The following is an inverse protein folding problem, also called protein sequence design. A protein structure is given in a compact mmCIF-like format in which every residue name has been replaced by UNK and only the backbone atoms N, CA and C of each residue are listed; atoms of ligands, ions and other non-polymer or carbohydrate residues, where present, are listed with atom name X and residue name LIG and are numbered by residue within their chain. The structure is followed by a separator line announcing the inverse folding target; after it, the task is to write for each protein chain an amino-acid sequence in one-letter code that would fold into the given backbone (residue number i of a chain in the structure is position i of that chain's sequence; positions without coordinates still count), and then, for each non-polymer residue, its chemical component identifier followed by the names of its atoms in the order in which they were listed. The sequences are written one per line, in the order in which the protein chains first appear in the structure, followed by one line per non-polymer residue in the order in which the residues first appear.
data_IF_442253018491
#
_entry.id   IF_442253018491
#
_cell.length_a   1.000
_cell.length_b   1.000
_cell.length_c   1.000
_cell.angle_alpha   90.00
_cell.angle_beta   90.00
_cell.angle_gamma   90.00
#
_symmetry.space_group_name_H-M   'P 1'
#
loop_
_entity.id
_entity.type
_entity.pdbx_description
1 polymer ?
#
# COMPACT_ATOMS: atom_id res chain seq x y z
N UNK A 1 21.33 -15.54 56.66
CA UNK A 1 22.63 -15.51 55.97
C UNK A 1 22.43 -15.67 54.23
N UNK A 2 21.87 -17.11 53.74
CA UNK A 2 21.54 -17.31 52.63
C UNK A 2 20.80 -16.49 51.73
N UNK A 3 19.71 -15.91 52.58
CA UNK A 3 19.00 -15.29 51.58
C UNK A 3 19.17 -13.72 51.86
N UNK A 4 20.04 -12.88 52.06
CA UNK A 4 20.93 -11.63 52.36
C UNK A 4 21.95 -11.92 51.13
N UNK A 5 22.42 -13.05 50.69
CA UNK A 5 23.28 -12.69 49.67
C UNK A 5 22.60 -13.34 48.41
N UNK A 6 21.30 -13.77 48.33
CA UNK A 6 20.36 -13.73 47.15
C UNK A 6 19.80 -12.44 47.09
N UNK A 7 19.47 -11.65 47.87
CA UNK A 7 19.11 -10.18 47.65
C UNK A 7 19.95 -9.41 47.20
N UNK A 8 21.28 -9.72 47.70
CA UNK A 8 22.79 -8.59 47.62
C UNK A 8 22.83 -9.13 45.87
N UNK A 9 23.02 -10.29 45.22
CA UNK A 9 23.04 -10.97 44.01
C UNK A 9 22.37 -10.20 43.12
N UNK A 10 20.82 -9.88 43.46
CA UNK A 10 20.01 -9.57 42.49
C UNK A 10 19.96 -8.44 42.53
N UNK A 11 20.15 -7.37 43.19
CA UNK A 11 20.56 -6.08 43.48
C UNK A 11 21.46 -5.89 42.91
N UNK A 12 23.00 -6.32 42.78
CA UNK A 12 23.89 -6.06 41.79
C UNK A 12 23.72 -6.56 40.60
N UNK A 13 22.73 -7.44 39.96
CA UNK A 13 22.40 -7.70 38.60
C UNK A 13 21.43 -6.48 38.15
N UNK A 14 20.69 -5.95 38.85
CA UNK A 14 19.80 -4.90 38.28
C UNK A 14 20.49 -3.51 38.16
N UNK A 15 21.67 -3.23 39.16
CA UNK A 15 22.70 -2.30 39.09
C UNK A 15 23.28 -2.27 38.21
N UNK A 16 23.78 -3.43 37.72
CA UNK A 16 24.71 -3.67 36.80
C UNK A 16 23.90 -3.20 35.05
N UNK A 17 22.62 -4.08 35.28
CA UNK A 17 21.66 -4.01 34.10
C UNK A 17 21.44 -2.14 33.58
N UNK A 18 21.51 -1.37 34.98
CA UNK A 18 20.96 -0.08 34.65
C UNK A 18 22.29 0.52 34.51
N UNK A 19 22.98 0.25 34.66
CA UNK A 19 24.47 0.66 34.63
C UNK A 19 25.08 0.78 32.90
N UNK A 20 24.67 -0.52 32.64
CA UNK A 20 24.65 -0.75 30.99
C UNK A 20 23.58 -0.06 30.24
N UNK A 21 22.54 0.45 30.85
CA UNK A 21 21.63 1.40 30.08
C UNK A 21 22.28 2.64 30.12
N UNK A 22 22.82 2.96 31.29
CA UNK A 22 23.15 4.08 31.50
C UNK A 22 23.64 5.00 29.68
N UNK A 23 24.41 4.58 28.63
CA UNK A 23 24.62 5.18 27.88
C UNK A 23 23.58 5.19 26.54
N UNK A 24 22.41 4.35 26.86
CA UNK A 24 21.38 4.65 26.06
C UNK A 24 20.19 5.53 26.41
N UNK A 25 20.53 5.91 27.43
CA UNK A 25 19.32 6.85 28.00
C UNK A 25 19.07 8.08 27.52
N UNK A 26 19.88 8.95 26.50
CA UNK A 26 19.80 10.20 25.96
C UNK A 26 19.07 9.20 24.73
N UNK A 27 18.86 8.23 24.04
CA UNK A 27 18.17 7.58 23.33
C UNK A 27 16.95 7.17 23.33
N UNK A 28 16.71 6.52 24.28
CA UNK A 28 15.40 6.51 25.10
C UNK A 28 14.48 7.42 25.35
N UNK A 29 15.35 8.24 25.81
CA UNK A 29 14.70 9.62 25.89
C UNK A 29 13.71 10.43 25.18
N UNK A 30 14.80 10.61 23.65
CA UNK A 30 14.48 11.17 22.23
C UNK A 30 13.27 10.39 22.09
N UNK A 31 13.77 9.06 21.75
CA UNK A 31 12.16 8.08 21.80
C UNK A 31 10.94 8.15 22.85
N UNK A 32 10.96 7.88 23.90
CA UNK A 32 9.93 8.98 24.78
C UNK A 32 9.15 10.02 24.13
N UNK A 33 10.11 11.04 23.55
CA UNK A 33 9.70 12.36 23.42
C UNK A 33 8.98 12.00 22.50
N UNK A 34 9.40 11.52 21.11
CA UNK A 34 8.86 11.73 20.16
C UNK A 34 7.42 11.05 20.06
N UNK A 35 7.83 9.42 20.58
CA UNK A 35 6.26 8.66 20.88
C UNK A 35 5.05 9.72 21.43
N UNK A 36 5.41 10.25 22.58
CA UNK A 36 5.04 11.74 23.18
C UNK A 36 4.47 12.57 22.14
N UNK A 37 5.01 13.04 21.66
CA UNK A 37 4.79 13.93 20.37
C UNK A 37 3.74 13.34 19.26
N UNK A 38 3.72 12.08 19.07
CA UNK A 38 3.10 11.80 17.83
C UNK A 38 2.06 10.85 18.60
N UNK A 39 1.51 10.17 19.64
CA UNK A 39 0.69 10.52 20.81
C UNK A 39 -0.04 11.83 20.72
N UNK A 40 0.87 13.20 21.01
CA UNK A 40 -0.25 14.00 21.10
C UNK A 40 -1.01 14.47 19.54
N UNK A 41 -0.46 14.11 18.63
CA UNK A 41 -1.19 14.28 17.25
C UNK A 41 -2.17 13.67 17.19
N UNK A 42 -2.17 12.34 17.40
CA UNK A 42 -2.97 10.95 17.11
C UNK A 42 -4.28 11.88 18.15
N UNK A 43 -4.05 12.04 19.33
CA UNK A 43 -4.72 12.33 20.82
C UNK A 43 -5.62 13.85 19.80
N UNK A 44 -4.90 15.05 19.13
CA UNK A 44 -5.69 16.09 18.33
C UNK A 44 -6.34 15.96 17.63
N UNK A 45 -5.69 14.69 16.58
CA UNK A 45 -6.80 14.19 15.30
C UNK A 45 -7.87 13.48 15.71
N UNK A 46 -7.68 13.04 16.95
CA UNK A 46 -9.23 12.57 17.79
C UNK A 46 -10.03 13.71 18.15
N UNK A 47 -9.94 14.33 18.56
CA UNK A 47 -10.51 16.04 18.87
C UNK A 47 -11.08 16.59 17.60
N UNK A 48 -10.25 16.62 16.87
CA UNK A 48 -11.04 17.16 15.57
C UNK A 48 -11.81 16.39 14.81
N UNK A 49 -11.60 15.10 14.74
CA UNK A 49 -12.75 14.14 14.15
C UNK A 49 -14.06 14.62 15.14
N UNK A 50 -14.12 14.51 16.78
CA UNK A 50 -15.35 14.76 17.53
C UNK A 50 -15.65 16.11 17.18
N UNK A 51 -15.14 17.52 16.81
CA UNK A 51 -15.66 18.55 16.82
C UNK A 51 -16.17 18.66 15.14
N UNK A 52 -15.57 18.03 14.60
CA UNK A 52 -16.59 17.84 13.02
C UNK A 52 -18.09 17.14 12.66
N UNK A 53 -18.57 16.63 14.19
CA UNK A 53 -19.92 15.96 14.13
C UNK A 53 -20.95 17.05 14.24
N UNK A 54 -21.52 17.77 13.08
CA UNK A 54 -22.68 18.11 12.50
C UNK A 54 -22.25 19.96 11.75
N UNK A 55 -23.05 19.80 10.71
CA UNK A 55 -24.28 20.29 10.32
C UNK A 55 -25.13 19.41 9.16
N UNK A 56 -26.03 19.18 9.39
CA UNK A 56 -26.87 18.38 8.44
C UNK A 56 -26.72 19.11 7.20
N UNK A 57 -26.76 18.17 5.71
CA UNK A 57 -26.80 18.12 4.45
C UNK A 57 -28.16 18.90 3.84
N UNK A 58 -28.10 19.61 2.91
CA UNK A 58 -28.94 20.48 2.59
C UNK A 58 -28.76 19.74 1.12
N UNK A 59 -29.62 19.48 0.76
CA UNK A 59 -30.11 18.76 -0.65
C UNK A 59 -29.68 20.12 -1.70
N UNK A 60 -29.41 19.99 -2.37
CA UNK A 60 -29.14 20.18 -3.85
C UNK A 60 -28.36 18.92 -5.12
N UNK A 61 -29.47 18.76 -6.04
CA UNK A 61 -29.49 18.07 -6.90
C UNK A 61 -29.12 18.47 -7.92
N UNK A 62 -27.86 18.23 -8.32
CA UNK A 62 -27.40 18.55 -10.02
C UNK A 62 -26.20 18.73 -9.96
N UNK A 63 -25.11 17.23 -9.93
CA UNK A 63 -23.85 17.18 -10.70
C UNK A 63 -23.48 15.54 -10.81
N UNK A 64 -24.56 15.24 -11.54
CA UNK A 64 -24.10 13.55 -12.14
C UNK A 64 -23.56 13.48 -13.52
N UNK A 65 -23.07 13.25 -13.38
CA UNK A 65 -22.36 12.40 -14.60
C UNK A 65 -20.67 12.58 -14.85
N UNK A 66 -19.69 11.81 -14.48
CA UNK A 66 -19.10 10.91 -15.06
C UNK A 66 -17.94 10.07 -14.94
N UNK A 67 -18.64 8.99 -14.14
CA UNK A 67 -17.90 7.84 -14.01
C UNK A 67 -17.39 7.30 -14.44
N UNK A 68 -15.67 7.36 -14.35
CA UNK A 68 -15.28 6.24 -14.97
C UNK A 68 -14.72 4.87 -13.86
N UNK A 69 -15.68 4.22 -13.75
CA UNK A 69 -15.41 2.61 -13.46
C UNK A 69 -13.92 2.25 -13.35
N UNK A 70 -13.65 2.61 -12.19
CA UNK A 70 -12.33 1.49 -11.33
C UNK A 70 -12.36 0.20 -11.42
N UNK A 71 -12.05 -0.90 -11.49
CA UNK A 71 -12.77 -2.35 -11.68
C UNK A 71 -12.06 -2.89 -9.99
N UNK A 72 -12.49 -2.65 -9.00
CA UNK A 72 -12.26 -3.20 -7.99
C UNK A 72 -12.89 -4.09 -8.02
N UNK A 73 -12.38 -5.35 -7.12
CA UNK A 73 -12.70 -6.90 -7.02
C UNK A 73 -14.20 -6.39 -6.24
N UNK A 74 -15.42 -6.79 -7.00
CA UNK A 74 -16.66 -6.35 -6.34
C UNK A 74 -16.23 -7.62 -5.17
N UNK A 75 -16.85 -7.82 -3.42
CA UNK A 75 -17.53 -8.72 -2.77
C UNK A 75 -18.17 -9.50 -4.22
N UNK A 76 -18.21 -10.29 -3.59
CA UNK A 76 -18.91 -11.67 -4.74
C UNK A 76 -20.47 -10.88 -4.59
N UNK A 77 -20.99 -10.17 -5.63
CA UNK A 77 -21.95 -9.22 -5.73
C UNK A 77 -22.90 -11.23 -6.14
N UNK A 78 -23.81 -11.72 -5.01
CA UNK A 78 -25.11 -12.75 -5.07
C UNK A 78 -25.76 -12.12 -6.22
N UNK A 79 -26.08 -11.09 -6.64
CA UNK A 79 -26.89 -10.86 -7.71
C UNK A 79 -26.69 -10.81 -9.01
N UNK A 80 -25.25 -12.14 -9.22
CA UNK A 80 -25.16 -12.26 -10.69
C UNK A 80 -25.56 -13.72 -10.63
N UNK A 81 -27.36 -13.36 -11.22
CA UNK A 81 -28.06 -14.63 -11.22
C UNK A 81 -27.90 -15.27 -12.62
N UNK A 82 -27.42 -16.64 -11.77
CA UNK A 82 -27.14 -18.04 -12.82
C UNK A 82 -28.32 -18.31 -13.36
N UNK A 83 -28.94 -18.62 -14.95
CA UNK A 83 -30.00 -18.55 -15.42
C UNK A 83 -29.97 -19.90 -15.45
N UNK A 84 -29.43 -20.44 -14.78
CA UNK A 84 -29.92 -22.46 -14.68
C UNK A 84 -30.80 -22.61 -13.35
N UNK A 85 -31.68 -23.15 -14.22
CA UNK A 85 -33.13 -23.37 -13.18
C UNK A 85 -32.61 -24.46 -11.86
N UNK A 86 -31.76 -24.92 -12.15
CA UNK A 86 -31.26 -26.53 -11.18
C UNK A 86 -30.60 -25.68 -9.99
N UNK A 87 -29.55 -24.49 -10.57
CA UNK A 87 -28.62 -24.29 -9.58
C UNK A 87 -29.36 -23.55 -8.86
N UNK A 88 -30.41 -22.64 -9.42
CA UNK A 88 -31.09 -22.04 -8.41
C UNK A 88 -31.92 -22.68 -7.56
N UNK A 89 -32.49 -23.90 -7.50
CA UNK A 89 -32.96 -24.73 -6.81
C UNK A 89 -32.33 -25.39 -5.52
N UNK A 90 -31.02 -25.95 -5.99
CA UNK A 90 -30.02 -26.21 -5.04
C UNK A 90 -29.51 -25.35 -3.84
N UNK A 91 -29.77 -23.98 -4.24
CA UNK A 91 -29.20 -22.73 -3.16
C UNK A 91 -30.81 -22.77 -2.37
N UNK A 92 -32.07 -22.70 -2.84
CA UNK A 92 -32.60 -22.32 -2.29
C UNK A 92 -33.53 -23.67 -1.23
N UNK A 93 -32.85 -24.90 -1.45
CA UNK A 93 -32.73 -26.01 -1.01
C UNK A 93 -31.49 -25.65 0.66
N UNK A 94 -30.68 -25.34 0.70
CA UNK A 94 -29.63 -24.88 0.85
C UNK A 94 -30.33 -24.12 2.49
N UNK A 95 -30.55 -22.49 1.61
CA UNK A 95 -31.81 -21.56 2.50
C UNK A 95 -32.94 -21.87 3.35
N UNK A 96 -33.20 -22.77 2.29
CA UNK A 96 -34.71 -23.43 3.70
C UNK A 96 -33.93 -24.59 4.82
N UNK A 97 -33.20 -25.55 4.52
CA UNK A 97 -32.34 -26.39 5.22
C UNK A 97 -32.20 -25.46 6.26
N UNK A 98 -31.11 -24.45 6.05
CA UNK A 98 -30.53 -23.61 6.88
C UNK A 98 -31.27 -22.81 7.55
N UNK A 99 -32.53 -22.23 7.14
CA UNK A 99 -33.21 -21.94 8.66
C UNK A 99 -33.92 -22.53 9.50
N UNK A 100 -34.17 -23.86 9.02
CA UNK A 100 -34.64 -24.86 9.90
C UNK A 100 -33.93 -25.65 10.94
N UNK A 101 -32.74 -25.64 10.49
CA UNK A 101 -31.24 -26.38 11.33
C UNK A 101 -30.21 -26.68 10.36
N UNK A 102 -29.38 -24.83 10.71
CA UNK A 102 -28.10 -24.88 10.19
C UNK A 102 -27.17 -25.46 10.12
N UNK A 103 -26.81 -26.40 11.14
CA UNK A 103 -25.99 -27.89 11.46
C UNK A 103 -26.30 -28.96 10.75
N UNK A 104 -27.81 -29.11 10.67
CA UNK A 104 -28.08 -30.28 9.90
C UNK A 104 -27.90 -29.86 8.34
N UNK A 105 -28.27 -28.74 7.44
CA UNK A 105 -27.83 -27.85 6.49
C UNK A 105 -26.34 -28.24 6.01
N UNK A 106 -25.52 -27.83 7.10
CA UNK A 106 -24.27 -27.84 6.63
C UNK A 106 -23.60 -29.29 6.15
N UNK A 107 -23.90 -30.39 6.99
CA UNK A 107 -23.91 -31.57 7.01
C UNK A 107 -24.29 -32.23 5.79
N UNK A 108 -25.32 -31.68 5.44
CA UNK A 108 -26.09 -32.19 4.06
C UNK A 108 -25.30 -31.64 2.93
N UNK A 109 -24.63 -30.62 2.99
CA UNK A 109 -23.90 -30.05 1.96
C UNK A 109 -22.71 -30.43 2.12
N UNK A 110 -21.64 -30.68 3.22
CA UNK A 110 -20.70 -31.59 2.84
C UNK A 110 -20.82 -32.92 2.46
N UNK A 111 -22.15 -33.72 1.93
CA UNK A 111 -22.28 -34.95 1.40
C UNK A 111 -22.53 -34.46 0.13
N UNK A 112 -22.94 -33.27 -0.18
CA UNK A 112 -22.89 -33.20 -1.64
C UNK A 112 -21.50 -32.99 -2.67
N UNK A 113 -21.62 -33.37 -3.95
CA UNK A 113 -20.12 -33.38 -4.87
C UNK A 113 -19.65 -32.11 -4.66
N UNK A 114 -18.55 -31.61 -4.92
CA UNK A 114 -17.38 -31.02 -4.30
C UNK A 114 -17.57 -30.01 -5.85
N UNK A 115 -18.21 -28.69 -5.81
CA UNK A 115 -18.16 -28.04 -6.46
C UNK A 115 -18.69 -26.01 -5.94
N UNK A 116 -18.42 -25.60 -7.05
CA UNK A 116 -19.09 -23.97 -6.86
C UNK A 116 -20.57 -23.94 -6.01
N UNK A 117 -21.62 -24.77 -6.41
CA UNK A 117 -22.70 -24.59 -5.89
C UNK A 117 -22.95 -25.11 -4.51
N UNK A 118 -22.17 -25.99 -3.91
CA UNK A 118 -22.07 -26.78 -2.78
C UNK A 118 -21.27 -25.57 -2.08
N UNK A 119 -20.30 -24.86 -2.52
CA UNK A 119 -19.58 -23.77 -2.03
C UNK A 119 -20.41 -22.46 -1.46
N UNK A 120 -20.91 -21.93 -2.76
CA UNK A 120 -22.12 -20.96 -2.35
C UNK A 120 -23.54 -21.70 -1.35
N UNK A 121 -23.78 -22.65 -1.80
CA UNK A 121 -25.25 -23.53 -0.54
C UNK A 121 -24.26 -23.29 0.72
N UNK A 122 -22.85 -23.23 1.17
CA UNK A 122 -22.48 -23.04 2.53
C UNK A 122 -22.42 -22.01 2.72
N UNK A 123 -21.44 -20.95 1.85
CA UNK A 123 -22.07 -19.35 2.46
C UNK A 123 -23.27 -19.37 2.44
N UNK A 124 -24.28 -19.61 2.22
CA UNK A 124 -25.66 -19.23 2.32
C UNK A 124 -26.30 -19.34 3.34
N UNK A 125 -25.99 -20.93 4.05
CA UNK A 125 -26.27 -21.04 5.13
C UNK A 125 -25.51 -20.34 6.46
N UNK A 126 -24.15 -20.27 6.16
CA UNK A 126 -23.13 -19.86 7.10
C UNK A 126 -23.95 -18.16 7.64
N UNK A 127 -24.02 -17.39 6.50
CA UNK A 127 -24.63 -16.23 6.49
C UNK A 127 -25.75 -16.47 7.27
N UNK A 128 -27.23 -17.29 7.26
CA UNK A 128 -27.83 -17.46 7.78
C UNK A 128 -27.90 -17.77 8.77
N UNK A 129 -27.02 -18.29 9.18
CA UNK A 129 -26.71 -19.17 10.75
C UNK A 129 -25.94 -17.68 11.63
N UNK A 130 -25.33 -17.33 11.00
CA UNK A 130 -23.90 -16.29 11.78
C UNK A 130 -25.15 -15.02 11.89
N UNK A 131 -26.36 -14.69 10.94
CA UNK A 131 -27.03 -14.12 11.09
C UNK A 131 -27.75 -13.48 12.83
N UNK A 132 -27.86 -14.91 13.54
CA UNK A 132 -28.90 -15.44 14.59
C UNK A 132 -27.79 -15.51 15.63
N UNK A 133 -26.69 -16.71 15.71
CA UNK A 133 -25.76 -16.97 15.88
C UNK A 133 -24.38 -16.97 15.50
N UNK A 134 -23.41 -16.21 15.48
CA UNK A 134 -22.61 -16.22 14.97
C UNK A 134 -21.12 -16.75 15.36
N UNK A 135 -21.51 -17.08 16.75
CA UNK A 135 -20.15 -18.39 17.77
C UNK A 135 -20.31 -19.69 17.43
N UNK A 136 -21.74 -20.13 17.40
CA UNK A 136 -21.99 -21.14 17.04
C UNK A 136 -21.63 -21.60 15.42
N UNK A 137 -22.21 -20.46 14.14
CA UNK A 137 -21.66 -20.71 13.36
C UNK A 137 -20.09 -21.00 12.70
N UNK A 138 -19.51 -20.48 13.46
CA UNK A 138 -17.79 -20.30 13.59
C UNK A 138 -17.50 -21.50 14.38
N UNK A 139 -17.48 -21.95 14.88
CA UNK A 139 -17.32 -22.97 16.23
C UNK A 139 -17.85 -24.61 15.20
N UNK A 140 -19.05 -24.77 14.65
CA UNK A 140 -19.14 -25.66 13.35
C UNK A 140 -17.98 -25.65 12.41
N UNK A 141 -17.81 -24.38 11.94
CA UNK A 141 -16.53 -24.33 10.88
C UNK A 141 -15.08 -25.15 11.14
N UNK A 142 -15.06 -24.36 12.21
CA UNK A 142 -13.61 -24.63 12.95
C UNK A 142 -13.46 -26.48 12.84
N UNK A 143 -14.18 -26.83 13.30
CA UNK A 143 -14.82 -28.21 13.84
C UNK A 143 -14.70 -28.96 12.81
N UNK A 144 -15.60 -28.99 11.64
CA UNK A 144 -16.07 -29.67 10.51
C UNK A 144 -15.74 -29.42 8.92
N UNK A 145 -15.66 -27.97 9.14
CA UNK A 145 -15.56 -27.53 7.45
C UNK A 145 -13.65 -28.11 7.45
N UNK A 146 -13.51 -28.07 5.68
CA UNK A 146 -12.26 -28.25 5.43
C UNK A 146 -11.92 -27.82 3.94
N UNK A 147 -10.54 -27.43 3.96
CA UNK A 147 -10.25 -26.95 2.46
C UNK A 147 -10.45 -25.37 2.33
N UNK A 148 -10.47 -25.15 0.93
CA UNK A 148 -11.08 -23.65 0.69
C UNK A 148 -12.20 -23.57 1.14
N UNK A 149 -13.21 -24.15 1.46
CA UNK A 149 -14.49 -24.34 1.31
C UNK A 149 -14.80 -23.68 3.31
N UNK A 150 -14.05 -24.34 3.84
CA UNK A 150 -14.22 -23.29 5.31
C UNK A 150 -13.11 -22.03 5.10
N UNK A 151 -12.16 -21.72 4.14
CA UNK A 151 -11.65 -20.68 4.58
C UNK A 151 -12.92 -19.52 3.98
N UNK A 152 -13.60 -19.83 3.18
CA UNK A 152 -14.19 -18.96 2.74
C UNK A 152 -15.24 -18.45 3.36
N UNK A 153 -16.11 -19.61 4.00
CA UNK A 153 -17.27 -19.54 4.68
C UNK A 153 -16.89 -18.82 5.91
N UNK A 154 -15.42 -19.47 6.88
CA UNK A 154 -14.97 -18.53 8.14
C UNK A 154 -14.56 -16.66 7.89
N UNK A 155 -14.21 -16.36 6.34
CA UNK A 155 -14.11 -15.03 6.10
C UNK A 155 -15.57 -14.51 6.02
N UNK A 156 -16.30 -14.96 5.39
CA UNK A 156 -17.25 -14.50 5.27
C UNK A 156 -18.41 -14.41 6.62
N UNK A 157 -18.36 -15.04 7.33
CA UNK A 157 -18.84 -15.34 8.70
C UNK A 157 -18.13 -14.68 9.86
N UNK A 158 -16.91 -14.49 9.93
CA UNK A 158 -16.70 -13.19 10.50
C UNK A 158 -16.89 -11.66 10.33
N UNK A 159 -16.71 -11.32 9.06
CA UNK A 159 -17.48 -10.26 8.68
C UNK A 159 -18.66 -9.77 9.15
N UNK A 160 -19.48 -11.05 8.77
CA UNK A 160 -20.95 -10.78 9.35
C UNK A 160 -21.15 -10.60 10.77
N UNK A 161 -20.33 -10.98 11.72
CA UNK A 161 -19.71 -11.06 12.82
C UNK A 161 -19.37 -9.94 13.39
N UNK A 162 -18.21 -8.66 12.69
CA UNK A 162 -17.77 -8.20 12.87
C UNK A 162 -18.73 -6.86 12.82
N UNK A 163 -19.87 -6.67 11.06
CA UNK A 163 -20.49 -5.86 11.17
C UNK A 163 -22.00 -5.67 12.45
N UNK A 164 -21.59 -6.51 13.43
CA UNK A 164 -22.66 -6.49 14.44
C UNK A 164 -21.77 -6.10 15.64
N UNK A 165 -21.29 -6.94 16.21
CA UNK A 165 -20.19 -6.65 17.37
C UNK A 165 -18.64 -7.58 17.07
N UNK A 166 -17.81 -6.65 16.25
CA UNK A 166 -16.20 -6.99 16.46
C UNK A 166 -15.95 -7.01 17.69
N UNK A 167 -15.95 -6.75 18.89
CA UNK A 167 -15.78 -6.65 20.13
C UNK A 167 -15.59 -8.35 20.77
N UNK A 168 -16.99 -9.29 20.44
CA UNK A 168 -17.04 -10.34 20.77
C UNK A 168 -16.22 -11.49 19.60
N UNK A 169 -16.59 -11.07 18.56
CA UNK A 169 -15.10 -11.81 16.78
C UNK A 169 -14.16 -11.70 17.49
N UNK A 170 -13.27 -10.24 17.99
CA UNK A 170 -12.29 -10.65 18.34
C UNK A 170 -11.61 -11.17 19.85
N UNK A 171 -12.43 -11.41 20.48
CA UNK A 171 -12.42 -12.36 21.57
C UNK A 171 -12.21 -13.32 21.10
N UNK A 172 -13.27 -14.30 20.30
CA UNK A 172 -13.25 -15.92 19.60
C UNK A 172 -11.89 -15.62 19.14
N UNK A 173 -11.83 -14.74 17.93
CA UNK A 173 -9.82 -15.14 17.37
C UNK A 173 -9.33 -15.24 18.03
N UNK A 174 -9.12 -14.39 19.07
CA UNK A 174 -7.66 -14.72 20.48
C UNK A 174 -7.45 -15.70 20.85
N UNK A 175 -8.84 -16.92 21.16
CA UNK A 175 -9.10 -18.22 21.50
C UNK A 175 -8.46 -19.01 20.46
N UNK A 176 -8.62 -18.37 18.70
CA UNK A 176 -7.89 -19.45 18.19
C UNK A 176 -6.42 -19.78 18.10
N UNK A 177 -6.32 -21.18 17.57
CA UNK A 177 -4.92 -21.62 17.43
C UNK A 177 -4.36 -20.60 16.09
N UNK A 178 -2.63 -20.16 16.52
CA UNK A 178 -2.05 -19.46 15.99
C UNK A 178 -1.97 -20.51 14.55
N UNK A 179 -2.66 -20.33 13.48
CA UNK A 179 -2.43 -20.68 12.35
C UNK A 179 -3.20 -19.92 11.21
N UNK A 180 -2.89 -20.45 9.85
CA UNK A 180 -3.09 -19.49 8.37
C UNK A 180 -5.06 -19.22 8.81
N UNK A 181 -5.54 -19.63 9.57
CA UNK A 181 -7.25 -19.52 9.69
C UNK A 181 -7.40 -18.31 10.56
N UNK A 182 -6.35 -18.23 11.46
CA UNK A 182 -6.61 -17.03 12.68
C UNK A 182 -6.38 -15.70 11.42
N UNK A 183 -5.34 -16.12 10.78
CA UNK A 183 -4.96 -15.08 10.09
C UNK A 183 -5.72 -14.73 9.16
N UNK A 184 -6.96 -15.49 8.49
CA UNK A 184 -8.08 -15.57 7.86
C UNK A 184 -9.23 -14.72 8.51
N UNK A 185 -9.23 -15.23 9.71
CA UNK A 185 -10.07 -14.71 10.32
C UNK A 185 -10.04 -13.23 11.09
N UNK A 186 -8.47 -13.32 11.77
CA UNK A 186 -8.06 -11.64 12.11
C UNK A 186 -8.41 -10.34 10.59
N UNK A 187 -7.59 -10.76 9.79
CA UNK A 187 -8.13 -10.16 7.80
C UNK A 187 -9.05 -9.79 8.19
N UNK A 188 -10.13 -10.51 8.23
CA UNK A 188 -11.58 -10.62 7.86
C UNK A 188 -12.60 -9.33 9.02
N UNK A 189 -12.14 -9.89 10.21
CA UNK A 189 -12.53 -8.99 11.57
C UNK A 189 -11.85 -7.22 10.81
N UNK A 190 -10.89 -7.21 10.98
CA UNK A 190 -10.20 -5.77 10.91
C UNK A 190 -10.62 -5.21 9.40
N UNK A 191 -10.93 -6.31 8.56
CA UNK A 191 -11.31 -5.60 7.43
C UNK A 191 -12.60 -4.74 7.47
N UNK A 192 -13.46 -5.09 8.02
CA UNK A 192 -14.65 -4.94 8.64
C UNK A 192 -15.17 -3.96 9.95
N UNK A 193 -14.04 -3.84 10.59
CA UNK A 193 -14.40 -3.09 11.93
C UNK A 193 -13.62 -1.77 11.67
N UNK A 194 -12.50 -1.92 10.62
CA UNK A 194 -11.94 -0.60 10.31
C UNK A 194 -12.88 0.25 9.09
N UNK A 195 -14.26 -0.54 9.36
CA UNK A 195 -14.89 0.37 8.26
C UNK A 195 -15.81 1.97 8.77
N UNK A 196 -16.07 0.75 10.40
CA UNK A 196 -16.81 1.69 11.52
C UNK A 196 -15.94 2.48 12.22
N UNK A 197 -14.92 1.47 13.11
CA UNK A 197 -13.88 2.29 13.83
C UNK A 197 -12.59 1.91 13.40
N UNK A 198 -11.74 2.08 12.61
CA UNK A 198 -10.75 2.26 12.37
C UNK A 198 -9.87 1.99 13.92
N UNK A 199 -10.05 3.26 14.83
CA UNK A 199 -8.89 3.38 15.75
C UNK A 199 -8.95 2.12 16.62
N UNK A 200 -10.19 1.81 17.08
CA UNK A 200 -10.40 0.63 17.53
C UNK A 200 -9.82 -0.67 17.25
N UNK A 201 -10.21 -0.85 15.96
CA UNK A 201 -9.45 -2.09 15.44
C UNK A 201 -8.23 -1.98 15.58
N UNK A 202 -7.26 -0.87 15.27
CA UNK A 202 -5.83 -0.38 15.24
C UNK A 202 -5.52 -0.85 16.95
N UNK A 203 -6.60 -0.77 17.88
CA UNK A 203 -5.69 -0.85 19.18
C UNK A 203 -5.52 -2.73 19.47
N UNK A 204 -6.46 -3.27 18.61
CA UNK A 204 -6.50 -4.37 18.51
C UNK A 204 -5.48 -4.95 17.99
N UNK A 205 -5.09 -4.91 16.83
CA UNK A 205 -4.21 -5.33 15.51
C UNK A 205 -2.72 -4.79 16.09
N UNK A 206 -2.43 -3.78 17.31
CA UNK A 206 -1.28 -3.55 18.20
C UNK A 206 -1.33 -4.68 18.95
N UNK A 207 -1.97 -5.25 19.93
CA UNK A 207 -2.63 -6.34 20.66
C UNK A 207 -1.99 -7.45 20.10
N UNK A 208 -1.75 -8.06 18.82
CA UNK A 208 -1.62 -9.14 18.46
C UNK A 208 0.00 -9.63 18.74
N UNK A 209 0.24 -10.66 19.04
CA UNK A 209 1.49 -11.39 18.80
C UNK A 209 2.08 -10.94 17.31
N UNK A 210 3.58 -10.29 17.24
CA UNK A 210 3.93 -10.64 16.09
C UNK A 210 4.35 -11.74 15.32
N UNK A 211 3.86 -11.33 14.00
CA UNK A 211 3.96 -12.62 12.38
C UNK A 211 2.52 -12.65 12.10
N UNK A 212 2.72 -13.46 11.22
CA UNK A 212 1.54 -13.30 10.27
C UNK A 212 0.40 -13.29 10.60
N UNK A 213 -0.20 -13.11 11.39
CA UNK A 213 -1.78 -12.89 11.96
C UNK A 213 -1.62 -11.94 12.04
N UNK A 214 -0.59 -10.60 12.81
CA UNK A 214 -0.74 -9.42 13.17
C UNK A 214 -0.24 -8.40 11.60
N UNK A 215 0.57 -9.00 10.67
CA UNK A 215 0.70 -9.05 9.71
C UNK A 215 -0.58 -8.71 8.33
N UNK A 216 -1.13 -9.72 8.39
CA UNK A 216 -2.25 -9.97 7.38
C UNK A 216 -3.53 -8.82 8.24
N UNK A 217 -3.32 -8.68 9.59
CA UNK A 217 -4.12 -7.54 10.04
C UNK A 217 -4.23 -6.45 9.97
N UNK A 218 -2.73 -5.87 10.12
CA UNK A 218 -1.88 -4.42 9.64
C UNK A 218 -2.11 -4.24 7.93
N UNK A 219 -1.92 -5.02 7.31
CA UNK A 219 -2.55 -4.83 5.64
C UNK A 219 -3.96 -4.54 5.61
N UNK A 220 -5.12 -5.38 6.42
CA UNK A 220 -6.21 -5.15 6.22
C UNK A 220 -6.52 -3.83 6.63
N UNK A 221 -6.41 -3.32 8.21
CA UNK A 221 -6.38 -2.25 8.79
C UNK A 221 -5.89 -0.67 7.78
N UNK A 222 -5.02 -0.81 7.48
CA UNK A 222 -4.50 0.02 5.65
C UNK A 222 -4.97 0.44 5.18
N UNK A 223 -5.29 -0.46 4.41
CA UNK A 223 -6.60 -0.69 3.41
C UNK A 223 -8.03 -0.08 3.38
N UNK A 224 -8.43 -0.78 4.44
CA UNK A 224 -10.03 -0.02 4.92
C UNK A 224 -9.61 1.15 5.51
N UNK A 225 -8.88 1.86 6.28
CA UNK A 225 -8.77 2.98 6.65
C UNK A 225 -8.00 4.22 5.74
N UNK A 226 -7.87 4.23 5.19
CA UNK A 226 -6.87 4.95 3.97
C UNK A 226 -8.10 5.08 3.11
N UNK A 227 -9.47 4.51 2.49
CA UNK A 227 -10.04 4.68 1.86
C UNK A 227 -10.90 5.68 2.29
N UNK A 228 -11.02 5.81 3.94
CA UNK A 228 -11.96 6.53 4.63
C UNK A 228 -10.86 7.85 4.96
N UNK A 229 -10.00 7.90 6.00
CA UNK A 229 -8.73 8.88 6.26
C UNK A 229 -7.35 8.37 5.87
N UNK A 230 -6.79 8.64 5.27
CA UNK A 230 -5.52 8.67 4.36
C UNK A 230 -4.55 9.01 5.83
N UNK A 231 -4.86 10.16 5.75
CA UNK A 231 -3.91 11.52 6.64
C UNK A 231 -4.20 10.42 8.25
N UNK A 232 -5.25 10.09 8.94
CA UNK A 232 -4.88 9.51 9.74
C UNK A 232 -4.47 8.06 9.76
N UNK A 233 -4.27 7.15 8.90
CA UNK A 233 -4.16 5.81 8.39
C UNK A 233 -2.59 5.95 8.25
N UNK A 234 -2.12 7.53 7.79
CA UNK A 234 -0.88 7.83 7.46
C UNK A 234 0.04 7.94 8.71
N UNK A 235 -0.70 8.74 9.57
CA UNK A 235 -0.35 9.12 11.21
C UNK A 235 -0.14 7.70 11.73
N UNK A 236 -0.99 7.08 11.55
CA UNK A 236 -0.82 5.81 12.54
C UNK A 236 0.08 4.28 12.14
N UNK A 237 0.17 4.37 10.54
CA UNK A 237 1.45 3.57 9.92
C UNK A 237 2.82 4.35 10.76
N UNK A 238 3.09 5.62 10.37
CA UNK A 238 4.20 6.60 10.78
C UNK A 238 4.65 6.02 12.07
N UNK A 239 3.81 5.73 13.05
CA UNK A 239 4.08 5.06 14.68
C UNK A 239 4.17 4.01 14.72
N UNK A 240 3.74 3.21 13.77
CA UNK A 240 4.27 1.41 13.58
C UNK A 240 5.49 1.17 12.98
N UNK A 241 6.08 2.05 12.37
CA UNK A 241 7.11 2.63 11.27
C UNK A 241 8.43 2.41 11.91
N UNK A 242 7.97 3.42 13.20
CA UNK A 242 9.23 3.89 14.06
C UNK A 242 8.87 2.96 14.88
N UNK A 243 8.50 2.23 15.73
CA UNK A 243 8.58 0.61 16.42
C UNK A 243 9.70 -0.52 15.77
N UNK A 244 8.56 -0.76 14.84
CA UNK A 244 9.39 -1.97 13.56
C UNK A 244 10.24 -1.88 12.93
N UNK A 245 10.42 -0.53 12.61
CA UNK A 245 11.10 -0.21 11.31
C UNK A 245 10.84 -1.11 10.36
N UNK A 246 9.57 -0.87 9.99
CA UNK A 246 9.06 -1.32 8.94
C UNK A 246 8.43 -0.26 8.20
N UNK A 247 8.99 0.30 6.74
CA UNK A 247 8.34 1.21 5.96
C UNK A 247 7.53 1.26 5.19
N UNK A 248 6.96 0.35 4.97
CA UNK A 248 5.78 -0.66 3.89
C UNK A 248 4.27 0.10 3.81
N UNK A 249 3.70 -0.05 4.48
CA UNK A 249 2.62 0.79 5.29
C UNK A 249 2.78 1.97 5.34
N UNK A 250 3.54 2.96 6.09
CA UNK A 250 4.08 3.99 5.67
C UNK A 250 3.66 4.38 4.18
N UNK A 251 4.50 4.21 3.54
CA UNK A 251 4.51 4.18 2.05
C UNK A 251 2.94 4.11 1.36
N UNK A 252 2.54 2.84 1.55
CA UNK A 252 1.19 2.41 0.99
C UNK A 252 0.30 3.54 1.03
N UNK A 253 -0.05 4.51 2.63
CA UNK A 253 -0.47 5.52 3.11
C UNK A 253 -0.80 6.45 2.63
N UNK A 254 0.71 6.85 2.80
CA UNK A 254 1.39 8.42 2.17
C UNK A 254 0.82 8.61 0.50
N UNK A 255 1.04 7.39 -0.54
CA UNK A 255 0.24 7.02 -1.74
C UNK A 255 -0.72 7.35 -1.65
N UNK A 256 -1.57 6.94 -0.93
CA UNK A 256 -2.93 7.24 -0.92
C UNK A 256 -3.26 8.80 -0.50
N UNK A 257 -2.61 9.08 0.97
CA UNK A 257 -2.84 10.40 1.46
C UNK A 257 -2.67 11.45 -0.04
N UNK A 258 -1.55 10.98 -0.61
CA UNK A 258 -1.32 12.17 -1.83
C UNK A 258 -2.24 12.10 -2.97
N UNK A 259 -2.99 10.84 -2.83
CA UNK A 259 -4.18 11.07 -3.85
C UNK A 259 -5.29 12.06 -3.51
N UNK A 260 -5.54 11.52 -2.25
CA UNK A 260 -6.86 12.39 -1.69
C UNK A 260 -6.33 13.75 -1.70
N UNK A 261 -5.30 14.49 -0.92
CA UNK A 261 -5.29 15.42 -0.64
C UNK A 261 -3.40 16.07 -0.62
N UNK A 262 -2.93 15.82 -1.87
CA UNK A 262 -1.71 16.27 -2.36
C UNK A 262 -0.71 17.45 -1.37
N UNK A 263 -1.76 18.52 -1.07
CA UNK A 263 -0.72 19.51 -0.50
C UNK A 263 -0.95 19.31 0.94
N UNK A 264 -1.78 18.65 1.89
CA UNK A 264 -1.84 18.13 2.94
C UNK A 264 -0.53 16.94 3.08
N UNK A 265 -0.71 16.36 2.46
CA UNK A 265 0.23 15.18 2.54
C UNK A 265 1.70 15.12 1.99
N UNK A 266 2.07 16.24 1.16
CA UNK A 266 3.15 17.26 0.83
C UNK A 266 3.43 17.65 2.49
N UNK A 267 2.76 18.44 3.02
CA UNK A 267 2.70 19.02 4.10
C UNK A 267 3.39 18.06 5.46
N UNK A 268 2.80 17.02 5.29
CA UNK A 268 3.30 15.89 6.08
C UNK A 268 4.20 15.49 5.99
N UNK A 269 4.59 14.85 4.41
CA UNK A 269 6.21 14.69 4.37
C UNK A 269 7.44 15.33 4.23
N UNK A 270 7.30 16.90 4.48
CA UNK A 270 7.88 17.94 4.41
C UNK A 270 8.21 17.54 6.06
N UNK A 271 7.54 17.59 7.08
CA UNK A 271 7.65 16.99 8.30
C UNK A 271 9.02 15.82 8.73
N UNK A 272 8.93 14.94 7.86
CA UNK A 272 9.43 13.95 7.83
C UNK A 272 11.08 13.50 7.20
N UNK A 273 11.64 14.87 6.44
CA UNK A 273 12.18 15.18 5.46
C UNK A 273 13.53 15.00 6.12
N UNK A 274 13.93 15.35 7.57
CA UNK A 274 15.04 14.06 8.23
C UNK A 274 14.90 13.33 9.04
N UNK A 275 13.99 12.40 8.89
CA UNK A 275 13.80 11.28 9.03
C UNK A 275 14.35 9.89 8.29
N UNK A 276 15.01 9.19 8.74
CA UNK A 276 15.47 8.04 8.38
C UNK A 276 14.77 6.88 7.38
N UNK A 277 13.07 7.53 7.54
CA UNK A 277 12.20 6.84 5.95
C UNK A 277 11.78 8.11 5.57
N UNK A 278 12.50 9.11 4.98
CA UNK A 278 12.37 10.51 4.22
C UNK A 278 12.37 9.62 2.93
N UNK A 279 12.96 9.15 2.26
CA UNK A 279 13.06 8.70 1.03
C UNK A 279 12.19 7.41 1.04
N UNK A 280 11.30 6.66 1.39
CA UNK A 280 10.02 6.25 1.51
C UNK A 280 8.65 6.77 1.47
N UNK A 281 9.01 8.14 2.40
CA UNK A 281 7.69 8.93 2.07
C UNK A 281 7.73 9.77 1.36
N UNK A 282 9.25 10.58 0.41
CA UNK A 282 8.72 11.48 -0.58
C UNK A 282 8.58 10.01 -1.85
N UNK A 283 8.86 8.96 -1.98
CA UNK A 283 9.08 8.33 -3.05
C UNK A 283 7.45 8.29 -3.57
N UNK A 284 6.70 7.90 -2.00
CA UNK A 284 5.33 7.44 -1.92
C UNK A 284 5.00 8.73 -2.01
N UNK A 285 4.83 9.90 -1.61
CA UNK A 285 4.43 10.65 -1.89
C UNK A 285 4.37 11.38 -4.19
N UNK A 286 5.79 11.04 -4.45
CA UNK A 286 5.81 11.17 -5.66
C UNK A 286 4.66 10.74 -6.62
N UNK A 287 5.11 9.23 -5.99
CA UNK A 287 4.33 8.47 -7.02
C UNK A 287 2.50 8.43 -6.89
N UNK A 288 1.93 8.14 -5.69
CA UNK A 288 0.83 8.46 -5.17
C UNK A 288 0.22 9.98 -6.04
N UNK A 289 1.19 10.70 -6.09
CA UNK A 289 0.57 12.19 -6.95
C UNK A 289 0.61 11.71 -8.38
N UNK A 290 1.25 11.32 -9.00
CA UNK A 290 1.65 10.32 -10.41
C UNK A 290 0.71 9.63 -11.30
N UNK A 291 0.09 8.57 -10.16
CA UNK A 291 -1.02 8.23 -10.20
C UNK A 291 -2.17 9.14 -10.80
N UNK A 292 -2.54 9.15 -10.12
CA UNK A 292 -4.11 11.06 -10.65
C UNK A 292 -2.79 11.59 -11.70
N UNK A 293 -1.86 12.39 -11.82
CA UNK A 293 -1.96 13.07 -12.71
C UNK A 293 -0.52 13.52 -12.42
N UNK A 294 0.26 12.67 -13.42
CA UNK A 294 1.81 12.85 -13.99
C UNK A 294 2.55 14.22 -14.64
N UNK A 295 1.67 14.55 -15.45
CA UNK A 295 1.90 15.77 -15.86
C UNK A 295 1.61 17.13 -14.80
N UNK A 296 1.35 17.01 -14.23
CA UNK A 296 0.94 18.05 -12.61
C UNK A 296 1.81 17.91 -11.72
N UNK A 297 2.06 16.53 -11.76
CA UNK A 297 3.49 16.23 -10.71
C UNK A 297 4.42 16.80 -10.89
N UNK A 298 4.92 16.15 -12.64
CA UNK A 298 6.52 16.71 -13.08
C UNK A 298 6.54 18.19 -12.99
N UNK A 299 5.13 19.07 -13.33
CA UNK A 299 5.93 20.20 -13.11
C UNK A 299 5.84 20.59 -11.43
N UNK A 300 5.22 20.34 -11.20
CA UNK A 300 5.43 20.34 -9.66
C UNK A 300 6.74 20.62 -9.29
N UNK A 301 7.60 18.71 -9.41
CA UNK A 301 9.19 18.55 -9.34
C UNK A 301 9.35 19.73 -9.76
N UNK A 302 9.70 19.96 -11.04
CA UNK A 302 10.54 21.21 -11.96
C UNK A 302 10.40 22.50 -11.46
N UNK A 303 9.34 22.91 -10.30
CA UNK A 303 9.99 23.94 -9.96
C UNK A 303 9.99 23.85 -8.49
N UNK A 304 10.38 22.68 -7.79
CA UNK A 304 11.36 22.86 -6.88
C UNK A 304 12.55 23.39 -6.98
N UNK A 305 12.69 24.08 -5.63
CA UNK A 305 14.54 24.55 -5.72
C UNK A 305 15.56 23.23 -5.75
N UNK A 306 16.62 23.01 -6.32
CA UNK A 306 17.42 22.01 -6.26
C UNK A 306 17.67 21.51 -4.67
N UNK A 307 17.72 22.32 -3.82
CA UNK A 307 18.07 22.29 -2.32
C UNK A 307 16.69 21.80 -1.42
N UNK A 308 15.96 22.13 -2.24
CA UNK A 308 14.19 21.86 -1.35
C UNK A 308 14.78 20.20 -0.48
N UNK A 309 14.57 19.88 0.65
CA UNK A 309 15.05 18.57 1.49
C UNK A 309 13.93 17.45 1.12
N UNK A 310 13.19 17.87 0.03
CA UNK A 310 12.36 16.68 -0.72
C UNK A 310 12.63 16.49 -1.68
N UNK A 311 13.23 17.04 -2.47
CA UNK A 311 13.52 16.91 -3.90
C UNK A 311 14.88 16.35 -4.42
N UNK A 312 15.15 15.31 -5.30
CA UNK A 312 15.79 14.64 -6.05
C UNK A 312 15.58 14.63 -7.55
N UNK A 313 16.51 14.93 -8.01
CA UNK A 313 16.55 14.17 -9.55
C UNK A 313 16.46 12.70 -9.76
N UNK A 314 16.61 12.14 -9.02
CA UNK A 314 15.98 10.38 -9.27
C UNK A 314 14.19 10.58 -9.13
N UNK A 315 13.87 10.87 -8.55
CA UNK A 315 12.33 11.37 -8.34
C UNK A 315 11.60 11.89 -9.30
N UNK A 316 12.60 12.52 -10.03
CA UNK A 316 11.92 13.77 -11.35
C UNK A 316 12.16 12.22 -12.23
N UNK A 317 13.26 11.64 -12.57
CA UNK A 317 13.86 10.57 -13.53
C UNK A 317 12.78 9.28 -13.15
N UNK A 318 12.26 9.11 -12.30
CA UNK A 318 11.73 7.74 -11.96
C UNK A 318 9.85 8.10 -12.18
N UNK A 319 9.59 9.40 -11.90
CA UNK A 319 8.55 9.61 -12.56
C UNK A 319 8.19 9.83 -13.97
N UNK A 320 9.07 10.32 -15.12
CA UNK A 320 9.38 10.19 -16.32
C UNK A 320 9.54 8.87 -17.47
N UNK A 321 9.78 7.86 -16.64
CA UNK A 321 10.04 6.61 -16.60
C UNK A 321 8.68 5.78 -16.34
N UNK A 322 7.76 5.95 -15.12
CA UNK A 322 6.55 5.29 -15.42
C UNK A 322 5.29 6.08 -16.39
N UNK A 323 5.53 7.37 -16.39
CA UNK A 323 5.06 8.30 -17.04
C UNK A 323 5.02 7.90 -19.04
N UNK A 324 6.46 8.13 -18.79
CA UNK A 324 6.68 7.28 -20.39
C UNK A 324 6.56 5.93 -21.00
N UNK A 325 6.10 5.15 -19.58
CA UNK A 325 5.47 4.04 -20.20
C UNK A 325 4.16 3.57 -20.32
N UNK A 326 3.85 4.75 -19.64
CA UNK A 326 1.92 4.63 -20.02
C UNK A 326 1.79 5.58 -21.04
N UNK A 327 2.05 6.67 -21.50
CA UNK A 327 1.84 7.70 -22.32
C UNK A 327 3.25 8.44 -22.90
N UNK A 328 4.11 7.65 -23.00
CA UNK A 328 4.93 8.41 -23.62
C UNK A 328 4.93 9.54 -24.55
N UNK A 329 4.07 9.95 -25.75
CA UNK A 329 3.55 10.44 -26.75
C UNK A 329 3.29 12.02 -25.23
N UNK A 330 2.74 12.09 -24.91
CA UNK A 330 1.99 13.10 -23.84
C UNK A 330 3.87 13.48 -22.71
N UNK A 331 4.50 12.48 -22.31
CA UNK A 331 5.59 12.81 -21.49
C UNK A 331 6.63 13.46 -22.76
N UNK A 332 6.57 13.43 -23.90
CA UNK A 332 8.04 13.69 -24.87
C UNK A 332 7.30 15.43 -24.75
N UNK A 333 5.78 15.40 -25.22
CA UNK A 333 5.27 16.65 -25.51
C UNK A 333 5.69 17.99 -24.59
N UNK A 334 5.39 17.53 -23.03
CA UNK A 334 5.92 18.50 -21.70
C UNK A 334 7.01 18.27 -21.73
N UNK A 335 7.91 17.61 -21.88
CA UNK A 335 9.87 17.83 -21.93
C UNK A 335 9.92 18.62 -22.92
N UNK A 336 8.81 18.98 -24.44
CA UNK A 336 9.46 19.59 -25.29
C UNK A 336 9.24 21.28 -24.78
N UNK A 337 8.31 21.20 -24.14
CA UNK A 337 7.68 22.73 -23.02
C UNK A 337 8.97 23.30 -22.21
N UNK A 338 9.88 22.37 -22.19
CA UNK A 338 10.45 22.60 -20.37
C UNK A 338 11.80 23.35 -21.06
N UNK A 339 12.05 24.58 -19.86
CA UNK A 339 13.09 25.28 -19.94
C UNK A 339 14.76 23.98 -19.88
N UNK A 340 15.96 24.67 -20.43
CA UNK A 340 16.92 23.75 -19.52
C UNK A 340 17.47 23.71 -18.75
N UNK A 341 17.72 22.91 -17.94
CA UNK A 341 18.23 22.97 -16.40
C UNK A 341 18.17 21.61 -15.78
N UNK A 342 18.71 21.78 -14.25
CA UNK A 342 19.16 20.27 -14.37
C UNK A 342 17.67 19.65 -13.83
N UNK A 343 16.20 20.08 -13.40
CA UNK A 343 15.33 19.16 -13.70
C UNK A 343 15.05 18.36 -14.54
N UNK A 344 14.79 19.55 -16.14
CA UNK A 344 14.55 19.11 -17.56
C UNK A 344 15.69 17.42 -17.62
N UNK A 345 17.02 17.81 -17.32
CA UNK A 345 18.13 16.63 -17.47
C UNK A 345 17.48 15.84 -16.90
N UNK A 346 17.07 15.52 -15.97
CA UNK A 346 17.04 14.81 -15.06
C UNK A 346 15.48 13.84 -15.67
N UNK A 347 14.63 14.88 -15.97
CA UNK A 347 13.76 14.14 -17.02
C UNK A 347 13.65 13.85 -18.04
N UNK A 348 14.68 14.24 -18.84
CA UNK A 348 14.69 13.59 -19.92
C UNK A 348 15.78 11.80 -19.57
N UNK A 349 16.52 12.00 -18.81
CA UNK A 349 16.67 10.84 -18.81
C UNK A 349 15.72 9.48 -17.98
N UNK A 350 15.03 9.49 -17.65
CA UNK A 350 13.93 8.85 -17.51
C UNK A 350 13.15 8.39 -18.61
N UNK A 351 12.72 9.91 -19.02
CA UNK A 351 12.26 9.58 -20.35
C UNK A 351 12.87 8.75 -21.74
N UNK A 352 14.36 8.96 -21.34
CA UNK A 352 15.02 8.13 -22.98
C UNK A 352 15.37 7.00 -22.23
N UNK A 353 15.28 6.19 -20.73
CA UNK A 353 15.62 5.02 -20.36
C UNK A 353 14.27 4.02 -20.92
N UNK A 354 13.26 4.65 -20.33
CA UNK A 354 11.66 4.04 -20.76
C UNK A 354 11.47 3.61 -22.01
N UNK A 355 12.11 4.56 -23.22
CA UNK A 355 11.60 4.32 -24.43
C UNK A 355 13.15 3.90 -25.30
N UNK A 356 14.00 3.33 -24.51
CA UNK A 356 15.43 2.74 -24.97
C UNK A 356 15.22 1.74 -25.96
N UNK A 357 14.12 0.48 -25.23
CA UNK A 357 14.42 -0.53 -25.72
C UNK A 357 13.46 -0.43 -27.06
N UNK A 358 12.60 -0.07 -27.10
CA UNK A 358 11.42 0.19 -28.64
C UNK A 358 12.11 1.14 -29.28
N UNK A 359 12.39 2.87 -28.75
CA UNK A 359 12.26 3.60 -29.67
C UNK A 359 14.05 3.88 -29.48
N UNK A 360 15.25 3.25 -29.68
CA UNK A 360 16.53 4.17 -29.41
C UNK A 360 16.93 4.99 -29.91
N UNK A 361 16.85 5.57 -30.97
CA UNK A 361 17.15 6.55 -31.66
C UNK A 361 15.83 7.72 -30.77
N UNK A 362 14.86 7.48 -31.04
CA UNK A 362 14.46 9.00 -30.84
C UNK A 362 15.10 9.08 -28.90
N UNK A 363 14.95 7.92 -28.58
CA UNK A 363 15.74 7.95 -26.70
C UNK A 363 17.51 8.41 -27.03
N UNK A 364 18.45 8.66 -28.11
CA UNK A 364 19.63 9.17 -28.25
C UNK A 364 19.42 10.74 -28.64
N UNK A 365 18.28 10.61 -29.18
CA UNK A 365 18.16 12.19 -29.76
C UNK A 365 18.07 12.81 -28.26
N UNK A 366 16.70 12.60 -27.51
CA UNK A 366 16.40 13.06 -26.80
C UNK A 366 17.57 13.19 -25.44
N UNK A 367 18.53 12.11 -25.23
CA UNK A 367 19.50 12.11 -24.14
C UNK A 367 20.27 13.16 -25.23
N UNK A 368 20.86 13.47 -26.38
CA UNK A 368 21.72 14.85 -26.61
C UNK A 368 21.28 16.04 -26.39
N UNK A 369 20.06 16.51 -25.85
CA UNK A 369 19.31 17.48 -25.54
C UNK A 369 19.62 17.38 -24.01
N UNK A 370 20.28 16.85 -23.25
CA UNK A 370 20.82 17.05 -22.35
C UNK A 370 21.68 18.65 -21.90
N UNK A 371 21.22 19.59 -21.32
CA UNK A 371 22.18 20.58 -21.04
C UNK A 371 23.38 20.40 -20.01
N UNK A 372 23.67 19.63 -19.38
CA UNK A 372 24.94 18.97 -18.77
C UNK A 372 25.40 18.11 -19.50
N UNK A 373 26.87 18.88 -19.29
CA UNK A 373 28.01 17.78 -20.27
C UNK A 373 28.17 16.24 -19.95
N UNK A 374 28.16 16.18 -18.72
CA UNK A 374 28.81 15.00 -18.10
C UNK A 374 27.70 14.33 -18.32
N UNK A 375 26.44 14.65 -17.61
CA UNK A 375 24.80 13.93 -17.86
C UNK A 375 24.86 13.60 -19.31
N UNK A 376 24.56 14.64 -20.18
CA UNK A 376 24.71 14.47 -21.55
C UNK A 376 25.43 13.11 -22.15
N UNK A 377 26.91 13.38 -21.72
CA UNK A 377 28.03 12.11 -22.37
C UNK A 377 27.48 10.80 -21.66
N UNK A 378 26.88 10.56 -20.30
CA UNK A 378 26.63 9.39 -19.76
C UNK A 378 25.42 8.97 -20.09
N UNK A 379 24.02 9.45 -20.92
CA UNK A 379 22.97 8.99 -21.00
C UNK A 379 23.55 8.71 -22.44
N UNK A 380 23.98 9.21 -23.33
CA UNK A 380 24.52 9.51 -24.67
C UNK A 380 25.04 8.08 -24.58
N UNK A 381 26.09 7.55 -24.13
CA UNK A 381 26.73 6.60 -23.87
C UNK A 381 26.04 5.11 -23.47
N UNK A 382 25.22 5.24 -22.60
CA UNK A 382 24.38 4.49 -21.96
C UNK A 382 23.16 4.19 -23.11
N UNK A 383 22.62 4.94 -23.77
CA UNK A 383 21.58 4.35 -24.86
C UNK A 383 22.18 4.17 -25.85
N UNK A 384 22.96 4.45 -27.02
CA UNK A 384 24.22 4.05 -28.02
C UNK A 384 24.37 2.73 -27.82
N UNK A 385 25.12 2.89 -26.73
CA UNK A 385 25.93 1.61 -26.36
C UNK A 385 24.62 0.69 -26.31
N UNK A 386 23.71 0.63 -25.18
CA UNK A 386 22.24 -0.54 -25.21
C UNK A 386 22.03 -0.46 -26.95
N UNK A 387 21.31 0.32 -27.66
CA UNK A 387 21.44 0.25 -28.69
C UNK A 387 22.05 -0.16 -30.06
N UNK A 388 23.21 -0.27 -29.48
CA UNK A 388 24.32 -0.66 -30.47
C UNK A 388 24.56 -2.33 -30.49
N UNK A 389 24.58 -2.79 -28.87
CA UNK A 389 24.35 -4.36 -28.81
C UNK A 389 23.66 -5.33 -29.63
N UNK A 390 22.06 -4.75 -30.07
CA UNK A 390 20.76 -4.88 -30.59
C UNK A 390 21.47 -4.60 -32.36
N UNK A 391 21.79 -3.26 -32.37
CA UNK A 391 21.09 -2.51 -34.10
C UNK A 391 22.94 -1.93 -34.04
N UNK A 392 24.00 -2.34 -34.36
CA UNK A 392 25.12 -1.36 -33.75
C UNK A 392 25.53 -0.87 -35.43
N UNK A 393 25.02 -1.21 -36.69
CA UNK A 393 24.90 -0.65 -37.68
C UNK A 393 24.13 0.49 -37.88
N UNK A 394 23.24 1.06 -37.31
CA UNK A 394 22.07 1.88 -37.19
C UNK A 394 22.42 3.08 -36.08
N UNK A 395 23.20 2.14 -34.72
CA UNK A 395 23.55 3.21 -34.07
C UNK A 395 25.08 3.88 -34.37
N UNK A 396 25.66 3.31 -35.15
CA UNK A 396 26.81 3.73 -35.82
C UNK A 396 26.56 4.97 -36.78
N UNK A 397 25.93 4.85 -37.86
CA UNK A 397 25.00 5.34 -38.63
C UNK A 397 24.14 6.73 -37.99
N UNK A 398 23.84 6.56 -36.79
CA UNK A 398 23.32 7.85 -36.10
C UNK A 398 24.24 8.69 -35.53
N UNK A 399 25.45 8.28 -35.23
CA UNK A 399 26.37 8.67 -35.09
C UNK A 399 27.21 9.85 -35.62
N UNK A 400 27.22 8.99 -36.61
CA UNK A 400 27.99 9.77 -37.26
C UNK A 400 26.92 11.01 -38.31
N UNK A 401 25.89 10.78 -38.41
CA UNK A 401 24.94 11.75 -39.37
C UNK A 401 24.51 12.88 -37.86
N UNK A 402 24.08 12.62 -36.60
CA UNK A 402 23.58 13.62 -35.84
C UNK A 402 24.20 14.88 -35.61
N UNK A 403 24.36 15.52 -35.01
CA UNK A 403 24.49 16.68 -34.63
C UNK A 403 25.09 16.98 -33.20
N UNK A 404 26.57 15.84 -33.13
CA UNK A 404 27.19 15.95 -32.15
C UNK A 404 28.40 16.58 -31.68
N UNK A 405 28.76 16.76 -31.36
CA UNK A 405 30.06 17.51 -30.82
C UNK A 405 31.62 16.37 -31.14
N UNK A 406 32.64 16.85 -31.83
CA UNK A 406 33.41 16.03 -32.15
C UNK A 406 33.93 15.42 -31.37
N UNK A 407 34.07 15.55 -29.96
CA UNK A 407 34.79 14.76 -28.79
C UNK A 407 33.60 13.45 -28.20
N UNK A 408 32.18 13.98 -28.37
CA UNK A 408 31.11 13.02 -28.43
C UNK A 408 31.21 12.21 -29.31
N UNK A 409 30.91 12.45 -30.69
CA UNK A 409 30.59 11.51 -31.31
C UNK A 409 32.34 10.61 -31.38
N UNK A 410 33.17 10.79 -31.36
CA UNK A 410 34.38 9.98 -31.29
C UNK A 410 34.26 9.58 -29.98
N UNK A 411 33.62 9.43 -28.63
CA UNK A 411 33.64 9.10 -27.89
C UNK A 411 32.53 7.37 -28.02
N UNK A 412 30.94 7.87 -28.67
CA UNK A 412 30.28 7.18 -28.84
C UNK A 412 30.42 5.79 -30.04
N UNK A 413 31.44 6.77 -31.13
CA UNK A 413 32.08 5.72 -32.29
C UNK A 413 32.53 4.32 -31.77
N UNK A 414 33.84 4.64 -30.61
CA UNK A 414 34.80 4.06 -30.42
C UNK A 414 33.96 2.68 -29.57
N UNK A 415 33.17 3.18 -28.43
CA UNK A 415 32.14 2.68 -27.85
C UNK A 415 31.18 1.67 -28.51
N UNK A 416 30.85 1.76 -29.82
CA UNK A 416 30.07 0.85 -30.44
C UNK A 416 31.89 0.33 -31.16
N UNK A 417 32.70 0.25 -31.65
CA UNK A 417 33.48 -0.41 -32.23
C UNK A 417 34.27 -1.31 -31.18
N UNK A 418 33.87 -1.02 -29.90
CA UNK A 418 34.97 -1.88 -29.11
C UNK A 418 36.51 -1.28 -28.71
N UNK A 419 36.59 -0.13 -29.11
CA UNK A 419 38.01 0.33 -28.94
C UNK A 419 38.66 1.00 -27.96
#
# INVERSE_FOLDING_TARGET
MRWLYRVFFLLSIIGLAILAALPYLPKIEREVAHFCQTWKLIREGREVVDTLKDPEPKTDEAAIDRGRSLITPSPLNLETVSTDPAEDSFILEARRRGKEDPTAAMDWLQNQHSGSERLRGMLEVVALWAAEDSESALLWLESNAQGLARLETLNNGVELWAERNPTEASQWIDGMANDGSKAIAAKALVAKWAEAEPSAAAEWVAGLPDGPVQEKAKEALVKSWVMQDAKAASIWALAEAEFNSDYELLGETIREFSKQSPEEAESFVRDLAEAEYSEVAVTSLVMGRAEEDPAATAEWLVKMAPADPIYSDEYTNELMQIWAESDSIAASEWLSTQNPGQQRDAAISGFSESILRYEPEVAAVWASTISDADRRMKQLGHNVGIWAATQPAEALDWVQTAELEPAVRTHLANLISGD
#
